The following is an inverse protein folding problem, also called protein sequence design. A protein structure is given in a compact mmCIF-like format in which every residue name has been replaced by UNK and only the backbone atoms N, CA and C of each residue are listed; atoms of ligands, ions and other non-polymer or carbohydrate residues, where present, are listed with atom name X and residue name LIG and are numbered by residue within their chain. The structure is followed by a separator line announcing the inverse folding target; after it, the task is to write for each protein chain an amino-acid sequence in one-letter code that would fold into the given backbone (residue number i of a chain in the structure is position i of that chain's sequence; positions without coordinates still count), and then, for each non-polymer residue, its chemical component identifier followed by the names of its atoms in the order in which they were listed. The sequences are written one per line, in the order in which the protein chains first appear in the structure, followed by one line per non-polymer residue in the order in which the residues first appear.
data_IF_201211255148
#
_entry.id   IF_201211255148
#
_cell.length_a   1.000
_cell.length_b   1.000
_cell.length_c   1.000
_cell.angle_alpha   90.00
_cell.angle_beta   90.00
_cell.angle_gamma   90.00
#
_symmetry.space_group_name_H-M   'P 1'
#
loop_
_entity.id
_entity.type
_entity.pdbx_description
1 polymer ?
#
# COMPACT_ATOMS: atom_id res chain seq x y z
N UNK A 1 19.03 -16.11 -31.51
CA UNK A 1 19.28 -17.34 -31.58
C UNK A 1 18.07 -18.35 -31.15
N UNK A 2 17.67 -19.57 -31.56
CA UNK A 2 17.14 -21.04 -31.08
C UNK A 2 17.86 -21.38 -29.90
N UNK A 3 17.43 -21.56 -28.88
CA UNK A 3 18.04 -22.37 -27.37
C UNK A 3 17.54 -23.81 -27.58
N UNK A 4 18.94 -24.71 -28.22
CA UNK A 4 18.54 -26.00 -28.37
C UNK A 4 19.22 -27.08 -27.42
N UNK A 5 19.62 -26.47 -26.15
CA UNK A 5 20.01 -27.64 -24.88
C UNK A 5 18.78 -28.15 -24.32
N UNK A 6 19.33 -29.20 -24.17
CA UNK A 6 18.38 -30.68 -23.20
C UNK A 6 18.55 -29.79 -21.81
N UNK A 7 19.13 -28.67 -21.48
CA UNK A 7 18.70 -28.38 -19.85
C UNK A 7 17.91 -27.14 -20.01
N UNK A 8 16.90 -26.78 -19.22
CA UNK A 8 15.88 -25.36 -19.51
C UNK A 8 16.79 -24.14 -19.35
N UNK A 9 16.48 -23.10 -20.01
CA UNK A 9 17.22 -22.67 -20.34
C UNK A 9 17.90 -21.45 -19.39
N UNK A 10 16.68 -20.90 -18.37
CA UNK A 10 16.82 -20.31 -17.01
C UNK A 10 17.41 -21.30 -15.72
N UNK A 11 17.60 -22.77 -15.73
CA UNK A 11 18.26 -23.13 -15.17
C UNK A 11 19.93 -23.62 -15.76
N UNK A 12 19.74 -23.16 -17.12
CA UNK A 12 21.48 -23.38 -17.75
C UNK A 12 22.21 -21.92 -17.34
N UNK A 13 21.45 -20.62 -17.18
CA UNK A 13 21.92 -19.85 -16.91
C UNK A 13 22.21 -19.46 -15.34
N UNK A 14 21.19 -20.03 -14.70
CA UNK A 14 21.18 -19.84 -13.16
C UNK A 14 20.69 -18.66 -12.89
N UNK A 15 19.29 -18.18 -13.48
CA UNK A 15 18.80 -17.02 -13.22
C UNK A 15 17.70 -17.28 -12.48
N UNK A 16 17.26 -18.43 -11.83
CA UNK A 16 15.96 -19.55 -11.54
C UNK A 16 16.27 -18.61 -9.95
N UNK A 17 17.16 -18.89 -8.99
CA UNK A 17 17.75 -18.29 -7.92
C UNK A 17 17.55 -16.69 -7.89
N UNK A 18 17.70 -15.90 -8.94
CA UNK A 18 17.64 -14.64 -9.35
C UNK A 18 16.12 -14.45 -9.14
N UNK A 19 15.33 -14.70 -10.24
CA UNK A 19 13.78 -14.48 -9.60
C UNK A 19 13.14 -15.00 -8.48
N UNK A 20 13.56 -16.01 -8.15
CA UNK A 20 13.03 -16.13 -6.61
C UNK A 20 13.48 -15.46 -5.74
N UNK A 21 14.97 -14.69 -5.46
CA UNK A 21 14.94 -13.89 -5.14
C UNK A 21 14.59 -12.65 -5.45
N UNK A 22 13.60 -11.98 -6.02
CA UNK A 22 12.60 -11.16 -6.35
C UNK A 22 11.37 -11.12 -5.63
N UNK A 23 10.95 -11.99 -5.38
CA UNK A 23 9.56 -12.48 -4.33
C UNK A 23 9.98 -12.10 -2.53
N UNK A 24 11.60 -12.19 -2.13
CA UNK A 24 11.77 -12.11 -0.79
C UNK A 24 11.42 -10.48 -0.99
N UNK A 25 11.47 -10.18 0.70
CA UNK A 25 11.58 -8.88 1.10
C UNK A 25 12.86 -8.56 1.40
N UNK A 26 13.80 -9.05 1.98
CA UNK A 26 14.97 -8.43 2.17
C UNK A 26 16.28 -9.35 1.12
N UNK A 27 17.11 -8.64 0.35
CA UNK A 27 18.41 -8.65 -0.67
C UNK A 27 19.33 -8.52 0.28
N UNK A 28 20.28 -9.97 0.32
CA UNK A 28 21.74 -9.58 0.79
C UNK A 28 22.31 -8.83 -0.78
N UNK A 29 23.44 -8.39 0.28
CA UNK A 29 24.59 -7.40 -0.91
C UNK A 29 25.75 -7.95 -0.40
N UNK A 30 26.82 -8.10 -1.33
CA UNK A 30 28.28 -9.11 -1.32
C UNK A 30 28.71 -8.59 0.04
N UNK A 31 29.23 -7.66 0.19
CA UNK A 31 29.53 -7.11 1.51
C UNK A 31 29.08 -7.74 2.94
N UNK A 32 28.01 -8.24 2.69
CA UNK A 32 27.06 -9.20 3.75
C UNK A 32 25.81 -8.30 4.48
N UNK A 33 25.70 -6.70 4.14
CA UNK A 33 24.52 -5.85 4.15
C UNK A 33 22.99 -6.65 3.52
N UNK A 34 22.35 -5.60 3.74
CA UNK A 34 20.98 -5.97 2.71
C UNK A 34 20.16 -5.03 2.61
N UNK A 35 19.43 -4.84 1.92
CA UNK A 35 18.45 -4.22 1.37
C UNK A 35 17.03 -4.56 1.37
N UNK A 36 16.27 -3.95 2.34
CA UNK A 36 14.98 -4.67 2.56
C UNK A 36 14.40 -3.61 1.74
N UNK A 37 13.17 -4.23 0.34
CA UNK A 37 12.18 -3.39 -0.16
C UNK A 37 10.48 -3.64 0.25
N UNK A 38 10.21 -2.57 0.68
CA UNK A 38 8.90 -2.47 1.21
C UNK A 38 8.21 -1.98 0.36
N UNK A 39 7.31 -2.59 -0.29
CA UNK A 39 5.97 -2.14 -1.38
C UNK A 39 4.83 -1.60 -0.55
N UNK A 40 4.07 -0.40 -0.71
CA UNK A 40 3.10 -0.32 0.41
C UNK A 40 2.19 0.72 -1.04
N UNK A 41 1.02 0.63 -0.74
CA UNK A 41 -0.09 1.42 -1.58
C UNK A 41 0.53 2.66 -2.53
N UNK A 42 1.22 3.05 -1.51
CA UNK A 42 1.19 4.73 -1.71
C UNK A 42 2.87 5.01 -2.82
N UNK A 43 3.79 4.05 -2.02
CA UNK A 43 5.19 3.72 -2.64
C UNK A 43 6.04 2.48 -2.39
N UNK A 44 7.27 2.80 -2.62
CA UNK A 44 8.25 1.92 -2.49
C UNK A 44 9.27 2.16 -1.45
N UNK A 45 9.28 1.90 -0.19
CA UNK A 45 10.13 2.63 0.45
C UNK A 45 11.42 1.25 0.38
N UNK A 46 12.72 1.40 0.70
CA UNK A 46 13.70 0.90 0.44
C UNK A 46 15.07 1.25 1.46
N UNK A 47 15.33 0.36 2.72
CA UNK A 47 15.88 0.45 3.36
C UNK A 47 17.46 -0.28 3.77
N UNK A 48 18.52 0.32 4.05
CA UNK A 48 19.82 -0.01 3.76
C UNK A 48 20.50 -0.90 5.37
N UNK A 49 20.44 -2.07 5.41
CA UNK A 49 21.69 -2.38 6.25
C UNK A 49 22.70 -2.90 5.95
N UNK A 50 23.82 -2.12 6.89
CA UNK A 50 24.95 -2.61 6.79
C UNK A 50 25.20 -4.19 7.90
N UNK A 51 26.28 -4.51 7.26
CA UNK A 51 26.89 -6.01 8.10
C UNK A 51 27.02 -5.72 9.36
N UNK A 52 27.05 -6.48 10.11
CA UNK A 52 27.65 -6.33 11.63
C UNK A 52 29.26 -6.35 11.60
N UNK A 53 29.82 -6.23 10.62
CA UNK A 53 30.89 -7.20 10.97
C UNK A 53 31.69 -5.61 10.29
N UNK A 54 32.17 -4.94 11.43
CA UNK A 54 32.87 -3.93 11.01
C UNK A 54 34.24 -4.49 11.18
N UNK A 55 35.05 -4.74 9.83
CA UNK A 55 36.01 -5.60 8.97
C UNK A 55 37.48 -4.69 8.93
N UNK A 56 36.28 -3.11 8.98
CA UNK A 56 37.48 -2.06 8.41
C UNK A 56 36.85 -1.03 9.61
N UNK A 57 38.43 -0.56 9.15
CA UNK A 57 38.38 0.32 10.88
C UNK A 57 37.93 2.00 10.58
N UNK A 58 37.33 1.75 9.33
CA UNK A 58 36.43 2.87 9.11
C UNK A 58 34.97 2.86 9.27
N UNK A 59 33.93 3.20 9.45
CA UNK A 59 32.70 3.63 10.00
C UNK A 59 32.26 4.17 8.20
N UNK A 60 32.75 5.23 8.24
CA UNK A 60 32.15 5.89 6.28
C UNK A 60 32.74 5.07 5.85
N UNK A 61 33.58 4.35 5.07
CA UNK A 61 34.44 3.65 4.19
C UNK A 61 33.43 2.18 4.02
N UNK A 62 32.73 1.88 5.12
CA UNK A 62 32.17 0.71 5.29
C UNK A 62 30.63 1.34 4.74
N UNK A 63 30.36 2.13 5.21
CA UNK A 63 29.04 3.20 4.82
C UNK A 63 28.80 3.10 3.56
N UNK A 64 29.77 3.63 3.03
CA UNK A 64 29.87 4.31 1.31
C UNK A 64 30.07 2.82 0.52
N UNK A 65 31.14 2.04 0.90
CA UNK A 65 31.08 0.81 0.25
C UNK A 65 29.47 -0.10 0.16
N UNK A 66 28.88 -0.31 1.48
CA UNK A 66 27.69 -0.62 1.63
C UNK A 66 26.52 0.04 0.47
N UNK A 67 26.45 1.56 0.25
CA UNK A 67 25.57 2.30 -0.49
C UNK A 67 25.89 2.49 -1.59
N UNK A 68 26.91 1.99 -2.25
CA UNK A 68 27.43 2.01 -3.22
C UNK A 68 26.67 0.16 -4.37
N UNK A 69 27.27 -0.43 -3.24
CA UNK A 69 27.06 -2.20 -3.69
C UNK A 69 24.92 -2.32 -3.79
N UNK A 70 24.82 -1.70 -2.93
CA UNK A 70 22.85 -1.02 -2.61
C UNK A 70 22.20 -0.29 -3.39
N UNK A 71 23.29 0.72 -4.34
CA UNK A 71 22.53 1.29 -5.50
C UNK A 71 22.33 0.36 -6.71
N UNK A 72 23.46 -0.34 -7.18
CA UNK A 72 23.64 -0.96 -8.18
C UNK A 72 22.59 -2.23 -7.81
N UNK A 73 22.39 -2.67 -6.36
CA UNK A 73 21.21 -3.72 -6.57
C UNK A 73 20.00 -3.54 -6.70
N UNK A 74 20.03 -2.21 -5.84
CA UNK A 74 18.32 -1.30 -6.13
C UNK A 74 18.25 -1.50 -7.77
N UNK A 75 19.38 -0.40 -8.48
CA UNK A 75 18.54 -0.45 -9.79
C UNK A 75 17.88 -1.93 -10.49
N UNK A 76 18.71 -3.17 -9.82
CA UNK A 76 18.80 -4.90 -10.32
C UNK A 76 17.32 -4.68 -9.80
N UNK A 77 17.14 -4.94 -8.85
CA UNK A 77 15.79 -4.76 -8.25
C UNK A 77 14.53 -4.10 -8.94
N UNK A 78 14.58 -2.78 -9.14
CA UNK A 78 13.62 -2.30 -9.83
C UNK A 78 13.21 -2.77 -10.95
N UNK A 79 13.84 -3.39 -11.68
CA UNK A 79 13.95 -3.90 -12.99
C UNK A 79 13.23 -5.22 -12.84
N UNK A 80 13.83 -6.13 -12.23
CA UNK A 80 13.36 -7.60 -11.75
C UNK A 80 11.93 -7.59 -11.58
N UNK A 81 11.59 -6.36 -10.64
CA UNK A 81 10.11 -6.91 -9.77
C UNK A 81 9.22 -5.64 -10.78
N UNK A 82 10.09 -4.95 -11.90
CA UNK A 82 8.87 -3.79 -12.17
C UNK A 82 8.34 -3.11 -11.63
N UNK A 83 9.11 -2.80 -10.41
CA UNK A 83 8.23 -1.60 -9.61
C UNK A 83 8.21 -0.41 -10.46
N UNK A 84 7.36 0.60 -9.90
CA UNK A 84 7.17 2.09 -10.26
C UNK A 84 6.26 2.91 -9.46
N UNK A 85 6.32 4.10 -10.12
CA UNK A 85 5.94 4.92 -9.51
C UNK A 85 7.14 5.77 -8.64
N UNK A 86 6.95 6.30 -7.04
CA UNK A 86 7.29 6.54 -5.96
C UNK A 86 8.14 5.61 -5.41
N UNK A 87 9.35 5.95 -5.35
CA UNK A 87 10.52 5.04 -4.61
C UNK A 87 11.09 5.95 -3.46
N UNK A 88 11.21 5.74 -2.39
CA UNK A 88 12.12 6.49 -1.10
C UNK A 88 13.36 5.18 -0.70
N UNK A 89 14.59 5.46 -1.02
CA UNK A 89 15.65 4.77 -0.68
C UNK A 89 16.51 5.83 0.83
N UNK A 90 16.41 4.87 1.92
CA UNK A 90 17.19 5.43 3.25
C UNK A 90 18.32 4.44 2.99
N UNK A 91 19.63 5.97 2.31
CA UNK A 91 20.86 5.43 2.63
C UNK A 91 21.38 5.11 3.76
N UNK A 92 22.05 4.90 4.28
CA UNK A 92 23.56 4.41 5.33
C UNK A 92 24.01 6.20 5.65
N UNK A 93 23.68 6.81 6.69
CA UNK A 93 24.47 8.23 6.77
C UNK A 93 25.87 8.15 5.90
N UNK A 94 25.95 9.40 5.25
CA UNK A 94 27.75 9.51 5.21
C UNK A 94 27.57 10.88 5.72
N UNK A 95 28.39 11.29 6.48
CA UNK A 95 28.85 13.09 6.78
C UNK A 95 29.42 13.23 5.50
N UNK A 96 30.49 13.04 4.46
CA UNK A 96 31.21 13.58 3.54
C UNK A 96 30.03 13.90 2.10
N UNK A 97 30.09 15.32 2.25
CA UNK A 97 29.10 15.79 0.62
C UNK A 97 29.44 14.72 -0.70
N UNK A 98 30.90 14.52 -0.92
CA UNK A 98 31.92 13.82 -1.21
C UNK A 98 31.05 12.10 -1.41
N UNK A 99 30.72 11.81 -0.57
CA UNK A 99 30.32 10.13 -0.53
C UNK A 99 29.02 10.03 -1.42
N UNK A 100 28.20 11.08 -0.61
CA UNK A 100 26.62 11.34 -0.85
C UNK A 100 26.53 11.80 -2.77
N UNK A 101 27.58 12.37 -3.43
CA UNK A 101 27.57 12.63 -4.43
C UNK A 101 27.53 11.27 -5.64
N UNK A 102 28.91 10.07 -4.80
CA UNK A 102 29.19 8.98 -5.56
C UNK A 102 28.08 8.05 -5.89
N UNK A 103 27.72 8.31 -4.70
CA UNK A 103 26.20 6.96 -4.49
C UNK A 103 25.21 7.90 -5.59
N UNK A 104 24.91 9.21 -5.40
CA UNK A 104 23.85 9.73 -6.47
C UNK A 104 24.21 9.45 -8.02
N UNK A 105 25.89 9.50 -8.30
CA UNK A 105 26.25 9.20 -9.66
C UNK A 105 25.91 7.38 -9.73
N UNK A 106 26.62 6.74 -8.65
CA UNK A 106 26.04 5.25 -9.20
C UNK A 106 25.06 5.10 -9.19
N UNK A 107 24.06 5.21 -8.81
CA UNK A 107 22.37 4.70 -8.92
C UNK A 107 22.30 5.42 -10.56
N UNK A 108 22.38 6.24 -10.67
CA UNK A 108 22.14 7.54 -11.71
C UNK A 108 22.68 6.42 -12.97
N UNK A 109 23.80 5.76 -12.57
CA UNK A 109 24.60 4.94 -13.54
C UNK A 109 23.88 3.72 -14.18
N UNK A 110 23.68 3.21 -12.56
CA UNK A 110 23.39 1.64 -13.02
C UNK A 110 21.90 1.74 -13.18
N UNK A 111 20.65 2.95 -13.24
CA UNK A 111 19.02 2.51 -13.64
C UNK A 111 19.43 2.79 -14.80
N UNK A 112 20.71 3.85 -16.15
CA UNK A 112 20.66 4.03 -17.65
C UNK A 112 20.61 3.20 -18.33
N UNK A 113 20.20 1.43 -18.10
CA UNK A 113 20.30 0.60 -19.15
C UNK A 113 18.28 0.36 -18.86
N UNK A 114 17.99 1.15 -17.34
CA UNK A 114 16.66 0.79 -17.76
C UNK A 114 15.67 1.22 -18.83
N UNK A 115 14.59 0.39 -19.62
CA UNK A 115 13.84 1.03 -20.27
C UNK A 115 12.35 1.74 -19.82
N UNK A 116 12.47 1.82 -18.29
CA UNK A 116 11.47 3.09 -17.88
C UNK A 116 11.87 4.30 -17.51
N UNK A 117 11.10 5.08 -17.96
CA UNK A 117 11.79 6.75 -17.36
C UNK A 117 11.55 6.95 -16.30
N UNK A 118 13.25 7.36 -15.59
CA UNK A 118 13.36 7.54 -14.04
C UNK A 118 13.66 8.59 -13.58
N UNK A 119 13.15 9.17 -12.90
CA UNK A 119 13.70 10.70 -12.53
C UNK A 119 14.25 10.62 -10.70
N UNK A 120 15.25 11.26 -10.52
CA UNK A 120 16.08 10.82 -9.39
C UNK A 120 16.35 12.46 -8.60
N UNK A 121 16.28 12.19 -7.15
CA UNK A 121 16.16 13.74 -7.27
C UNK A 121 18.43 13.45 -6.08
N UNK A 122 18.52 14.89 -5.58
CA UNK A 122 19.60 14.49 -4.53
C UNK A 122 19.23 13.59 -3.43
N UNK A 123 20.28 13.36 -2.75
CA UNK A 123 20.15 12.39 -1.25
C UNK A 123 19.47 13.76 -0.40
N UNK A 124 18.41 13.60 0.41
CA UNK A 124 18.05 14.78 1.50
C UNK A 124 19.32 15.00 2.86
N UNK A 125 18.75 16.63 3.05
CA UNK A 125 19.31 16.43 5.00
C UNK A 125 19.29 15.17 5.74
N UNK A 126 18.65 14.15 5.47
CA UNK A 126 17.84 12.90 6.28
C UNK A 126 18.65 11.81 5.40
N UNK A 127 19.13 11.67 4.73
CA UNK A 127 19.61 10.43 3.98
C UNK A 127 18.72 10.08 2.81
N UNK A 128 17.80 10.44 2.53
CA UNK A 128 16.63 10.16 1.69
C UNK A 128 16.77 10.84 0.30
N UNK A 129 16.80 9.65 -0.52
CA UNK A 129 16.71 9.78 -1.86
C UNK A 129 15.60 9.20 -2.39
N UNK A 130 14.44 10.17 -3.18
CA UNK A 130 13.66 10.29 -3.60
C UNK A 130 13.64 10.13 -5.45
N UNK A 131 13.21 8.97 -6.03
CA UNK A 131 13.01 8.92 -7.36
C UNK A 131 11.61 8.50 -7.59
N UNK A 132 11.42 9.00 -9.00
CA UNK A 132 10.12 8.24 -10.07
C UNK A 132 10.41 7.60 -11.20
N UNK A 133 10.04 6.52 -10.75
CA UNK A 133 10.25 5.22 -12.52
C UNK A 133 8.60 5.14 -12.33
N UNK A 134 8.58 5.25 -13.94
CA UNK A 134 7.48 5.08 -15.00
C UNK A 134 7.08 3.76 -14.38
N UNK A 135 5.58 3.74 -14.30
CA UNK A 135 5.07 2.23 -14.57
C UNK A 135 5.07 1.57 -16.04
N UNK A 136 5.16 0.68 -16.63
CA UNK A 136 5.05 0.04 -17.63
C UNK A 136 4.05 -1.26 -17.48
N UNK A 137 4.24 -1.92 -16.60
CA UNK A 137 3.12 -3.19 -16.29
C UNK A 137 2.71 -3.03 -14.80
N UNK A 138 1.79 -3.61 -14.21
CA UNK A 138 1.78 -4.28 -12.65
C UNK A 138 3.38 -4.98 -12.62
N UNK A 139 3.53 -4.46 -10.95
CA UNK A 139 4.62 -5.41 -10.65
C UNK A 139 5.01 -6.65 -10.55
N UNK A 140 5.70 -7.32 -10.34
CA UNK A 140 5.51 -8.69 -9.83
C UNK A 140 5.01 -9.07 -8.65
N UNK A 141 5.36 -8.38 -7.70
CA UNK A 141 3.89 -8.21 -6.22
C UNK A 141 3.05 -7.76 -6.56
N UNK A 142 2.79 -7.28 -7.05
CA UNK A 142 1.10 -6.73 -7.38
C UNK A 142 0.34 -7.82 -8.61
N UNK A 143 1.13 -8.48 -9.39
CA UNK A 143 0.49 -9.81 -10.33
C UNK A 143 0.58 -11.00 -9.53
N UNK A 144 1.29 -11.55 -8.39
CA UNK A 144 1.70 -12.92 -7.85
C UNK A 144 1.36 -12.85 -6.23
N UNK A 145 1.02 -11.64 -6.07
CA UNK A 145 0.45 -11.88 -4.33
C UNK A 145 -0.97 -11.19 -4.11
N UNK A 146 -1.31 -11.81 -3.41
CA UNK A 146 -2.83 -11.17 -2.51
C UNK A 146 -2.75 -10.39 -1.19
N UNK A 147 -3.45 -10.02 -0.84
CA UNK A 147 -3.62 -9.14 0.34
C UNK A 147 -4.01 -9.85 1.57
N UNK A 148 -2.94 -10.22 2.52
CA UNK A 148 -3.05 -10.67 3.57
C UNK A 148 -4.30 -10.34 4.61
N UNK A 149 -5.46 -11.82 4.50
CA UNK A 149 -6.55 -10.86 5.29
C UNK A 149 -6.59 -10.97 7.06
N UNK A 150 -5.68 -10.76 7.43
CA UNK A 150 -5.39 -11.50 8.97
C UNK A 150 -4.55 -9.59 9.22
N UNK A 151 -3.92 -9.52 8.14
CA UNK A 151 -2.64 -8.11 8.53
C UNK A 151 -2.92 -7.04 7.58
N UNK A 152 -3.71 -7.61 6.71
CA UNK A 152 -4.08 -6.43 5.46
C UNK A 152 -2.81 -5.60 4.66
N UNK A 153 -2.13 -6.20 4.91
CA UNK A 153 -0.73 -5.64 4.37
C UNK A 153 0.40 -5.08 5.40
N UNK A 154 -0.18 -4.92 6.73
CA UNK A 154 0.29 -4.07 7.29
C UNK A 154 1.85 -5.33 7.61
N UNK A 155 1.80 -6.40 8.02
CA UNK A 155 2.89 -7.15 8.32
C UNK A 155 2.55 -7.43 9.65
N UNK A 156 1.95 -6.52 10.67
CA UNK A 156 1.68 -6.94 12.02
C UNK A 156 0.59 -7.45 12.34
N UNK A 157 -0.03 -7.68 13.27
CA UNK A 157 -1.40 -8.23 13.89
C UNK A 157 -1.56 -7.78 15.45
N UNK A 158 -2.42 -7.17 15.61
CA UNK A 158 -2.71 -7.05 17.82
C UNK A 158 -2.43 -8.39 18.21
N UNK A 159 -1.83 -8.31 19.29
CA UNK A 159 -1.60 -9.46 20.15
C UNK A 159 -3.10 -9.48 20.48
N UNK A 160 -3.15 -11.30 21.15
CA UNK A 160 -4.67 -11.50 21.39
C UNK A 160 -5.34 -11.09 23.21
N UNK A 161 -4.04 -10.76 23.91
CA UNK A 161 -3.88 -9.90 25.07
C UNK A 161 -4.86 -8.22 24.70
N UNK A 162 -4.38 -7.65 23.99
CA UNK A 162 -4.54 -6.29 23.70
C UNK A 162 -5.99 -6.22 23.21
N UNK A 163 -6.19 -7.05 22.30
CA UNK A 163 -7.60 -7.45 21.57
C UNK A 163 -8.37 -7.81 22.54
N UNK A 164 -8.06 -8.72 23.41
CA UNK A 164 -9.29 -9.07 24.36
C UNK A 164 -9.48 -7.74 25.34
N UNK A 165 -8.83 -7.24 25.65
CA UNK A 165 -9.43 -5.75 26.48
C UNK A 165 -9.85 -4.95 25.55
N UNK A 166 -9.92 -4.53 24.32
CA UNK A 166 -10.43 -4.11 23.55
C UNK A 166 -11.96 -4.34 22.89
N UNK A 167 -11.98 -5.95 23.46
CA UNK A 167 -13.15 -6.47 22.92
C UNK A 167 -14.28 -6.16 24.36
N UNK A 168 -13.34 -6.02 25.37
CA UNK A 168 -14.11 -5.83 26.96
C UNK A 168 -14.99 -4.88 26.73
N UNK A 169 -14.06 -3.95 26.10
CA UNK A 169 -14.83 -2.04 26.40
C UNK A 169 -15.66 -1.93 25.47
N UNK A 170 -15.44 -2.75 24.37
CA UNK A 170 -17.01 -2.55 23.29
C UNK A 170 -17.57 -2.91 23.59
N UNK A 171 -17.72 -4.08 24.61
CA UNK A 171 -19.00 -4.69 25.05
C UNK A 171 -19.68 -4.15 26.06
N UNK A 172 -19.03 -3.30 27.14
CA UNK A 172 -19.22 -2.18 27.88
C UNK A 172 -19.68 -0.83 27.67
N UNK A 173 -19.21 -0.65 26.26
CA UNK A 173 -20.27 0.51 25.26
C UNK A 173 -21.63 0.24 24.55
N UNK A 174 -21.37 -1.47 24.19
CA UNK A 174 -23.05 -1.67 23.74
C UNK A 174 -23.76 -2.03 25.07
N UNK A 175 -22.75 -3.19 25.72
CA UNK A 175 -23.89 -2.85 27.31
C UNK A 175 -24.69 -1.29 27.55
N UNK A 176 -23.83 -0.53 27.15
CA UNK A 176 -24.20 0.62 27.98
C UNK A 176 -25.45 1.29 27.41
N UNK A 177 -25.55 0.63 26.08
CA UNK A 177 -26.99 1.32 25.53
C UNK A 177 -28.39 0.97 25.65
N UNK A 178 -29.04 1.92 25.75
CA UNK A 178 -30.68 1.71 25.87
C UNK A 178 -31.64 0.34 24.86
N UNK A 179 -32.52 -0.09 26.07
CA UNK A 179 -32.51 -0.89 25.79
C UNK A 179 -31.95 -2.54 24.84
N UNK A 180 -30.84 -2.71 25.62
CA UNK A 180 -29.99 -3.34 25.45
C UNK A 180 -30.35 -4.52 25.75
N UNK A 181 -30.67 -6.03 26.04
CA UNK A 181 -30.86 -7.20 26.73
C UNK A 181 -29.50 -8.15 26.49
N UNK A 182 -29.37 -8.19 25.77
CA UNK A 182 -28.08 -9.02 25.64
C UNK A 182 -26.63 -8.89 24.33
N UNK A 183 -25.78 -9.23 24.40
CA UNK A 183 -24.45 -8.62 23.57
C UNK A 183 -24.10 -9.99 23.26
N UNK A 184 -23.55 -10.01 22.10
CA UNK A 184 -22.89 -11.06 21.30
C UNK A 184 -21.80 -10.97 21.04
N UNK A 185 -20.40 -11.80 21.53
CA UNK A 185 -19.22 -11.01 20.39
C UNK A 185 -18.98 -12.92 20.26
N UNK A 186 -18.65 -12.72 18.89
CA UNK A 186 -18.04 -13.90 17.84
C UNK A 186 -16.72 -13.66 17.73
N UNK A 187 -15.51 -14.61 18.62
CA UNK A 187 -14.63 -14.23 18.30
C UNK A 187 -13.24 -15.84 18.15
N UNK A 188 -11.84 -15.73 17.63
CA UNK A 188 -11.12 -16.82 17.91
C UNK A 188 -11.22 -17.46 18.87
N UNK A 189 -11.07 -18.55 19.14
CA UNK A 189 -11.20 -19.81 20.45
C UNK A 189 -10.24 -19.23 21.22
N UNK A 190 -9.11 -18.88 20.76
CA UNK A 190 -8.32 -18.13 21.89
C UNK A 190 -8.37 -17.05 22.70
N UNK A 191 -8.62 -16.06 22.05
CA UNK A 191 -9.65 -14.77 23.02
C UNK A 191 -10.93 -15.48 23.63
N UNK A 192 -11.69 -16.29 23.26
CA UNK A 192 -12.72 -16.83 24.08
C UNK A 192 -12.31 -17.45 25.16
N UNK A 193 -11.43 -18.23 24.69
CA UNK A 193 -10.68 -18.80 26.25
C UNK A 193 -10.13 -17.70 27.00
N UNK A 194 -9.48 -17.20 26.85
CA UNK A 194 -8.80 -15.53 27.58
C UNK A 194 -10.18 -14.80 28.13
N UNK A 195 -11.20 -14.32 27.70
CA UNK A 195 -11.72 -13.58 27.89
C UNK A 195 -12.54 -14.52 29.00
N UNK A 196 -13.07 -15.99 29.01
CA UNK A 196 -13.98 -16.55 29.64
C UNK A 196 -13.24 -16.80 31.24
N UNK A 197 -11.89 -17.25 30.66
CA UNK A 197 -10.83 -17.51 32.03
C UNK A 197 -10.54 -16.13 32.74
N UNK A 198 -9.70 -15.71 32.25
CA UNK A 198 -8.90 -14.48 32.89
C UNK A 198 -9.44 -13.24 32.76
N UNK A 199 -10.72 -12.92 32.39
CA UNK A 199 -11.44 -12.04 32.38
C UNK A 199 -12.86 -11.72 32.68
N UNK A 200 -13.33 -13.63 33.48
CA UNK A 200 -14.44 -13.78 34.04
C UNK A 200 -15.65 -12.82 35.06
N UNK A 201 -14.16 -12.32 35.49
CA UNK A 201 -14.78 -11.45 37.02
C UNK A 201 -15.39 -9.74 35.77
N UNK A 202 -14.63 -9.42 35.23
CA UNK A 202 -14.54 -8.11 34.32
C UNK A 202 -16.19 -8.18 33.82
N UNK A 203 -16.17 -8.89 33.11
CA UNK A 203 -17.76 -9.84 32.12
C UNK A 203 -18.84 -9.67 33.06
N UNK A 204 -18.56 -10.53 34.11
CA UNK A 204 -19.16 -10.42 35.14
C UNK A 204 -20.06 -9.16 35.78
N UNK A 205 -19.08 -8.47 35.91
CA UNK A 205 -19.06 -7.04 36.56
C UNK A 205 -20.11 -6.04 35.85
N UNK A 206 -19.40 -5.95 34.09
CA UNK A 206 -20.20 -5.76 32.96
C UNK A 206 -22.09 -5.98 33.35
N UNK A 207 -22.35 -6.81 33.11
CA UNK A 207 -23.35 -7.95 33.10
C UNK A 207 -24.09 -7.05 34.44
N UNK A 208 -23.85 -7.45 35.83
CA UNK A 208 -24.02 -6.72 36.90
C UNK A 208 -24.45 -5.65 36.69
N UNK A 209 -23.85 -4.78 36.25
CA UNK A 209 -23.97 -3.19 36.39
C UNK A 209 -24.97 -2.79 35.63
N UNK A 210 -24.99 -3.30 34.16
CA UNK A 210 -25.93 -2.82 33.47
C UNK A 210 -27.29 -3.56 32.80
N UNK A 211 -27.64 -5.06 33.74
CA UNK A 211 -28.34 -5.68 33.71
C UNK A 211 -28.76 -6.00 32.39
N UNK A 212 -27.69 -6.90 31.55
CA UNK A 212 -27.44 -7.22 30.42
C UNK A 212 -26.84 -8.48 30.28
N UNK A 213 -27.30 -9.53 29.96
CA UNK A 213 -26.48 -10.87 29.39
C UNK A 213 -24.84 -10.86 28.22
N UNK A 214 -23.80 -11.31 28.58
CA UNK A 214 -23.03 -11.42 27.74
C UNK A 214 -22.87 -12.72 27.26
N UNK A 215 -22.75 -12.79 25.64
CA UNK A 215 -22.11 -14.18 25.49
C UNK A 215 -21.32 -14.30 24.51
N UNK A 216 -20.21 -14.61 25.00
CA UNK A 216 -18.85 -14.92 24.21
C UNK A 216 -18.92 -16.45 23.52
N UNK A 217 -19.34 -16.32 21.73
CA UNK A 217 -19.03 -16.95 21.17
C UNK A 217 -17.59 -17.65 20.48
N UNK A 218 -16.91 -18.92 20.67
CA UNK A 218 -16.41 -19.05 20.00
C UNK A 218 -16.22 -19.77 18.84
N UNK A 219 -15.62 -18.73 17.59
CA UNK A 219 -15.14 -19.33 16.14
C UNK A 219 -13.99 -19.89 15.81
N UNK A 220 -13.71 -21.00 15.11
CA UNK A 220 -12.82 -21.96 14.92
C UNK A 220 -12.55 -21.14 13.12
N UNK A 221 -13.46 -21.10 12.44
CA UNK A 221 -13.18 -20.52 11.54
C UNK A 221 -12.48 -19.24 11.43
N UNK A 222 -12.57 -17.93 12.61
CA UNK A 222 -12.35 -16.89 12.58
C UNK A 222 -10.49 -16.64 12.95
N UNK A 223 -10.00 -16.15 12.25
CA UNK A 223 -8.85 -15.65 12.63
C UNK A 223 -8.22 -14.26 13.40
N UNK A 224 -7.90 -14.31 14.43
CA UNK A 224 -7.25 -12.81 15.06
C UNK A 224 -6.48 -12.47 14.11
N UNK A 225 -6.77 -10.84 13.85
CA UNK A 225 -7.65 -9.67 15.11
C UNK A 225 -8.98 -9.94 14.60
N UNK A 226 -9.65 -10.37 13.86
CA UNK A 226 -10.54 -10.39 13.57
C UNK A 226 -11.85 -10.56 14.71
N UNK A 227 -13.04 -10.06 15.27
CA UNK A 227 -13.70 -10.37 15.71
C UNK A 227 -14.87 -9.50 15.27
N UNK A 228 -16.23 -9.87 15.96
CA UNK A 228 -17.60 -9.10 15.40
C UNK A 228 -18.37 -9.06 17.21
N UNK A 229 -19.43 -7.82 17.02
CA UNK A 229 -20.02 -7.47 18.43
C UNK A 229 -21.39 -7.35 18.08
N UNK A 230 -22.59 -8.18 18.75
CA UNK A 230 -23.97 -7.38 18.09
C UNK A 230 -24.28 -7.39 19.19
N UNK A 231 -25.22 -6.43 19.52
CA UNK A 231 -26.19 -6.32 20.28
C UNK A 231 -27.72 -6.35 19.81
N UNK A 232 -28.67 -6.98 20.91
CA UNK A 232 -29.83 -7.85 20.64
C UNK A 232 -30.69 -6.93 21.87
N UNK A 233 -31.77 -6.14 21.32
CA UNK A 233 -32.46 -5.64 22.05
C UNK A 233 -33.66 -6.17 22.32
N UNK A 234 -34.65 -5.48 23.77
CA UNK A 234 -35.38 -6.25 24.26
C UNK A 234 -36.47 -6.74 23.16
N UNK A 235 -37.05 -7.73 23.18
CA UNK A 235 -38.05 -8.22 22.37
C UNK A 235 -37.41 -8.60 21.11
N UNK A 236 -36.23 -8.99 21.13
CA UNK A 236 -35.28 -8.89 20.27
C UNK A 236 -34.47 -10.47 20.50
N UNK A 237 -35.06 -11.32 21.52
CA UNK A 237 -33.96 -12.59 22.09
C UNK A 237 -33.99 -13.37 21.63
N UNK A 238 -32.69 -13.86 20.93
CA UNK A 238 -32.18 -15.26 20.00
C UNK A 238 -31.67 -16.17 21.49
N UNK A 239 -32.53 -17.21 21.84
CA UNK A 239 -33.12 -18.48 22.67
C UNK A 239 -32.05 -19.28 22.01
N UNK A 240 -31.09 -19.02 21.25
CA UNK A 240 -30.68 -20.30 20.52
C UNK A 240 -28.96 -20.83 21.08
N UNK A 241 -29.03 -21.65 21.13
CA UNK A 241 -27.64 -22.50 21.87
C UNK A 241 -26.46 -21.38 21.30
N UNK A 242 -25.54 -21.41 22.24
CA UNK A 242 -24.28 -20.44 22.37
C UNK A 242 -23.51 -20.48 20.77
N UNK A 243 -23.52 -22.05 20.60
CA UNK A 243 -22.90 -22.61 19.25
C UNK A 243 -23.63 -22.67 18.00
N UNK A 244 -24.75 -22.31 18.15
CA UNK A 244 -25.25 -21.81 16.90
C UNK A 244 -25.29 -19.70 16.68
N UNK A 245 -25.25 -19.33 17.42
CA UNK A 245 -25.21 -17.78 17.11
C UNK A 245 -24.15 -17.55 16.17
N UNK A 246 -23.21 -18.03 15.68
CA UNK A 246 -21.98 -17.14 15.02
C UNK A 246 -22.25 -18.10 13.63
N UNK A 247 -23.04 -18.73 13.66
CA UNK A 247 -23.90 -19.00 11.91
C UNK A 247 -24.85 -18.46 11.82
N UNK A 248 -25.70 -18.12 12.62
CA UNK A 248 -27.11 -16.88 12.51
C UNK A 248 -26.70 -15.67 12.04
N UNK A 249 -25.53 -14.87 12.79
CA UNK A 249 -25.17 -13.86 12.55
C UNK A 249 -24.31 -13.60 11.56
N UNK A 250 -23.91 -15.02 10.98
CA UNK A 250 -22.99 -15.12 9.50
C UNK A 250 -23.94 -14.67 8.27
N UNK A 251 -25.17 -15.84 8.46
CA UNK A 251 -26.24 -15.57 7.66
C UNK A 251 -26.78 -14.24 7.60
N UNK A 252 -27.03 -14.12 8.46
CA UNK A 252 -27.38 -12.30 8.69
C UNK A 252 -26.61 -11.00 8.04
N UNK A 253 -25.28 -11.20 8.17
CA UNK A 253 -24.32 -10.61 7.50
C UNK A 253 -24.11 -10.70 6.05
N UNK A 254 -24.33 -11.93 5.72
CA UNK A 254 -24.35 -12.57 4.21
C UNK A 254 -25.83 -11.30 3.81
N UNK A 255 -26.85 -11.77 4.71
CA UNK A 255 -28.04 -11.09 3.61
C UNK A 255 -28.64 -9.32 3.53
N UNK A 256 -27.62 -9.26 4.83
CA UNK A 256 -27.69 -7.57 5.22
C UNK A 256 -26.47 -7.06 3.80
N UNK A 257 -25.27 -7.26 3.67
CA UNK A 257 -24.56 -7.35 2.21
C UNK A 257 -25.09 -7.52 1.16
N UNK A 258 -25.81 -8.78 1.07
CA UNK A 258 -26.64 -8.63 -0.02
C UNK A 258 -27.80 -7.86 -0.94
N UNK A 259 -28.60 -7.41 0.44
CA UNK A 259 -29.20 -6.63 0.65
C UNK A 259 -28.85 -5.15 -0.22
N UNK A 260 -27.87 -4.72 0.22
CA UNK A 260 -26.26 -3.17 0.38
C UNK A 260 -26.13 -3.20 -1.46
N UNK A 261 -25.71 -4.70 -1.62
CA UNK A 261 -25.49 -4.53 -2.87
C UNK A 261 -26.93 -4.63 -4.08
N UNK A 262 -27.84 -4.91 -3.29
CA UNK A 262 -29.00 -4.52 -4.33
C UNK A 262 -29.54 -3.28 -4.33
N UNK A 263 -29.50 -2.42 -3.12
CA UNK A 263 -29.62 -0.65 -3.02
C UNK A 263 -28.78 -0.35 -4.17
N UNK A 264 -27.09 -0.85 -4.41
CA UNK A 264 -26.34 -0.09 -4.69
C UNK A 264 -26.45 -0.07 -6.15
N UNK A 265 -27.09 -1.48 -6.78
CA UNK A 265 -27.29 -1.32 -8.14
C UNK A 265 -28.78 -1.09 -8.79
N UNK A 266 -29.64 -0.58 -7.89
CA UNK A 266 -30.68 -0.19 -7.94
C UNK A 266 -30.77 1.35 -8.15
N UNK A 267 -29.98 1.75 -7.56
CA UNK A 267 -29.59 3.52 -7.67
C UNK A 267 -28.76 3.46 -8.80
N UNK A 268 -28.05 2.92 -9.32
CA UNK A 268 -27.38 2.71 -10.90
C UNK A 268 -28.44 2.81 -11.95
N UNK A 269 -29.31 2.34 -11.87
CA UNK A 269 -30.73 2.13 -12.42
C UNK A 269 -31.61 3.57 -12.64
N UNK A 270 -32.14 4.26 -11.50
CA UNK A 270 -32.62 5.35 -12.15
C UNK A 270 -32.11 6.35 -12.53
N UNK A 271 -32.55 7.14 -13.62
CA UNK A 271 -32.31 8.51 -13.69
C UNK A 271 -32.54 9.40 -13.22
N UNK A 272 -31.15 9.85 -12.84
CA UNK A 272 -30.89 10.78 -11.58
C UNK A 272 -31.82 12.43 -11.87
N UNK A 273 -32.25 12.70 -11.15
CA UNK A 273 -32.87 13.72 -10.70
C UNK A 273 -31.36 14.12 -9.64
N UNK A 274 -30.90 15.10 -10.27
CA UNK A 274 -29.49 16.03 -9.65
C UNK A 274 -30.02 16.15 -8.26
N UNK A 275 -29.02 15.47 -7.04
CA UNK A 275 -29.31 16.30 -5.94
C UNK A 275 -28.09 17.29 -5.59
N UNK A 276 -28.77 18.49 -5.50
CA UNK A 276 -28.30 19.48 -5.04
C UNK A 276 -27.14 19.36 -3.89
N UNK A 277 -26.24 19.40 -5.05
CA UNK A 277 -24.44 19.48 -4.42
C UNK A 277 -24.68 20.80 -3.31
N UNK A 278 -24.07 20.33 -2.04
CA UNK A 278 -23.83 21.73 -1.11
C UNK A 278 -22.50 21.95 -1.57
N UNK A 279 -22.42 23.24 -2.15
CA UNK A 279 -21.42 24.06 -2.65
C UNK A 279 -20.12 23.95 -1.63
N UNK A 280 -19.03 23.30 -1.89
CA UNK A 280 -18.55 23.86 -1.14
C UNK A 280 -18.00 25.60 -0.99
N UNK A 281 -17.40 25.83 0.40
CA UNK A 281 -17.32 27.39 0.79
C UNK A 281 -16.34 28.18 -0.21
N UNK A 282 -16.04 27.67 -0.79
CA UNK A 282 -14.90 28.51 -1.91
C UNK A 282 -15.10 27.82 -3.04
N UNK A 283 -16.01 28.52 -3.84
CA UNK A 283 -16.44 28.29 -5.47
C UNK A 283 -15.26 29.59 -6.08
N UNK A 284 -14.38 29.00 -6.47
CA UNK A 284 -13.73 29.67 -7.96
C UNK A 284 -14.68 29.64 -9.30
N UNK A 285 -15.99 30.56 -8.94
CA UNK A 285 -16.64 30.98 -10.41
C UNK A 285 -15.74 31.44 -11.31
N UNK A 286 -15.02 30.47 -12.35
CA UNK A 286 -14.11 30.86 -13.70
C UNK A 286 -15.23 31.31 -14.73
N UNK A 287 -15.66 32.39 -14.46
CA UNK A 287 -16.54 32.89 -15.40
C UNK A 287 -16.24 33.05 -16.44
N UNK A 288 -15.16 32.86 -17.38
CA UNK A 288 -15.05 33.32 -18.73
C UNK A 288 -15.04 32.20 -19.60
N UNK A 289 -15.87 31.82 -20.55
CA UNK A 289 -15.34 30.61 -21.68
C UNK A 289 -13.72 30.92 -22.38
N UNK A 290 -13.04 29.71 -22.04
CA UNK A 290 -11.92 29.89 -23.21
C UNK A 290 -12.42 30.58 -24.43
N UNK A 291 -11.48 31.54 -24.67
CA UNK A 291 -11.65 31.93 -26.41
C UNK A 291 -11.51 31.27 -27.47
N UNK A 292 -12.41 30.70 -28.55
CA UNK A 292 -12.07 29.97 -29.15
C UNK A 292 -10.60 30.10 -29.97
N UNK A 293 -9.94 29.29 -30.57
CA UNK A 293 -9.19 28.98 -31.09
C UNK A 293 -9.13 30.27 -32.25
N UNK A 294 -8.59 31.04 -32.12
CA UNK A 294 -8.50 32.14 -33.65
C UNK A 294 -7.33 31.53 -34.72
N UNK A 295 -7.81 31.12 -35.79
CA UNK A 295 -7.26 30.68 -36.81
C UNK A 295 -6.30 31.57 -37.49
N UNK A 296 -5.06 31.29 -37.13
CA UNK A 296 -3.92 31.96 -37.36
C UNK A 296 -4.41 31.81 -39.25
N UNK A 297 -4.35 32.84 -39.92
CA UNK A 297 -4.17 32.79 -41.62
C UNK A 297 -2.80 32.97 -41.73
N UNK A 298 -2.28 31.63 -42.33
CA UNK A 298 -0.73 32.09 -42.36
C UNK A 298 -0.45 32.75 -43.61
N UNK A 299 0.70 33.64 -43.14
CA UNK A 299 0.98 34.46 -44.05
C UNK A 299 1.38 34.04 -45.61
N UNK A 300 0.45 34.76 -46.39
CA UNK A 300 0.73 34.70 -47.85
C UNK A 300 2.26 34.52 -48.15
N UNK A 301 2.71 33.89 -48.82
CA UNK A 301 3.97 33.97 -49.43
C UNK A 301 4.06 34.97 -50.21
N UNK A 302 5.14 35.95 -49.96
CA UNK A 302 4.84 37.10 -51.26
C UNK A 302 5.52 36.69 -52.77
N UNK A 303 4.49 36.88 -53.59
CA UNK A 303 4.50 36.66 -54.57
C UNK A 303 5.87 37.39 -55.36
N UNK A 304 5.95 36.58 -56.87
CA UNK A 304 7.18 36.37 -57.40
C UNK A 304 7.97 38.04 -57.74
N UNK A 305 6.50 38.67 -58.28
CA UNK A 305 6.67 39.92 -58.76
C UNK A 305 7.44 41.05 -57.26
N UNK A 306 7.02 40.53 -56.38
CA UNK A 306 7.26 41.67 -55.27
C UNK A 306 9.09 40.99 -54.92
N UNK A 307 9.29 39.78 -54.97
CA UNK A 307 10.96 40.06 -54.83
C UNK A 307 12.22 40.15 -55.85
N UNK A 308 11.18 40.33 -56.92
CA UNK A 308 11.92 41.11 -58.15
C UNK A 308 11.83 42.69 -58.15
N UNK A 309 11.10 43.22 -57.26
CA UNK A 309 11.06 44.72 -57.01
C UNK A 309 12.25 45.05 -55.44
N UNK A 310 12.16 44.05 -54.80
CA UNK A 310 12.91 43.96 -53.59
C UNK A 310 14.67 44.31 -54.16
N UNK A 311 14.87 42.79 -54.99
CA UNK A 311 16.11 42.91 -55.49
C UNK A 311 16.68 44.00 -56.47
N UNK A 312 15.48 44.62 -57.06
CA UNK A 312 16.07 45.97 -58.23
C UNK A 312 16.02 47.24 -57.26
N UNK A 313 15.51 47.74 -56.12
CA UNK A 313 15.55 48.46 -54.65
C UNK A 313 16.98 48.45 -54.68
N UNK A 314 18.01 47.46 -54.70
CA UNK A 314 19.33 46.75 -54.03
C UNK A 314 20.54 47.52 -55.04
N UNK A 315 20.25 47.47 -56.35
CA UNK A 315 21.24 47.89 -57.33
C UNK A 315 20.75 49.46 -57.69
N UNK A 316 20.48 50.49 -56.87
CA UNK A 316 20.49 51.42 -57.43
C UNK A 316 21.19 52.56 -55.54
#
# INVERSE_FOLDING_TARGET
KLYQGEVPLFSHYQIESQIESAFQREVRLPSGGSIVIDATEALTAIDINSARSTRGGDIEETALNTNLEAADEIARQLRLRDLGGLIVIDFIDMTPVRHQREVENRIRDAVRQDRARIQISRISRFGLLEMSRQRLSPSLGESSHHVCPRCQGTGKIRDNESLSLSILRLLEEEALKENTKQVHTIVPVQIASYLLNEKRKAIHSIEKRHDVDIIVVPNEAMETPNFSVFRVRDGEEVNELSYNLAKLHQDQDETFAAEESLVSRNIEATPAETPAVESAAVSLAITMPAPEPVERKAPKAPSLLSRLFAALKGLF
#
